data_IF_904617637353
#
_entry.id   IF_904617637353
#
_cell.length_a   1.000
_cell.length_b   1.000
_cell.length_c   1.000
_cell.angle_alpha   90.00
_cell.angle_beta   90.00
_cell.angle_gamma   90.00
#
_symmetry.space_group_name_H-M   'P 1'
#
loop_
_entity.id
_entity.type
_entity.pdbx_description
1 polymer ?
#
# COMPACT_ATOMS: atom_id res chain seq x y z
N UNK A 1 28.20 27.60 17.51
CA UNK A 1 27.98 28.74 18.55
C UNK A 1 26.80 29.60 18.43
N UNK A 2 25.99 28.91 18.62
CA UNK A 2 24.16 29.51 18.47
C UNK A 2 23.95 29.87 19.52
N UNK A 3 23.67 31.49 20.25
CA UNK A 3 23.24 31.84 21.06
C UNK A 3 21.85 31.78 21.26
N UNK A 4 20.87 31.23 22.36
CA UNK A 4 19.94 31.13 22.79
C UNK A 4 19.54 31.94 23.23
N UNK A 5 18.41 32.90 23.23
CA UNK A 5 17.80 33.83 23.75
C UNK A 5 17.12 33.43 25.01
N UNK A 6 17.18 34.35 26.28
CA UNK A 6 16.68 33.85 27.61
C UNK A 6 15.31 33.44 27.31
N UNK A 7 14.26 32.63 27.86
CA UNK A 7 13.24 31.82 27.56
C UNK A 7 12.27 32.82 28.72
N UNK A 8 11.15 33.61 28.10
CA UNK A 8 10.47 34.45 29.15
C UNK A 8 9.76 33.82 30.35
N UNK A 9 9.56 32.56 30.24
CA UNK A 9 9.04 31.66 31.53
C UNK A 9 10.28 31.41 32.68
N UNK A 10 11.54 31.30 32.63
CA UNK A 10 12.41 31.80 33.55
C UNK A 10 12.19 32.83 34.40
N UNK A 11 11.92 33.95 33.95
CA UNK A 11 11.80 34.94 34.43
C UNK A 11 10.38 35.55 35.53
N UNK A 12 9.20 34.33 34.94
CA UNK A 12 7.61 34.74 35.31
C UNK A 12 8.35 33.70 36.46
N UNK A 13 9.05 32.58 36.35
CA UNK A 13 8.71 31.29 37.66
C UNK A 13 9.35 32.04 38.46
N UNK A 14 10.51 33.04 38.55
CA UNK A 14 11.55 33.57 39.12
C UNK A 14 11.12 34.38 40.03
N UNK A 15 10.20 35.48 39.60
CA UNK A 15 9.02 36.54 40.00
C UNK A 15 7.55 35.74 41.31
N UNK A 16 7.14 34.68 40.73
CA UNK A 16 6.42 34.31 41.13
C UNK A 16 6.83 33.62 42.62
N UNK A 17 8.25 33.12 42.58
CA UNK A 17 8.44 32.20 43.40
C UNK A 17 9.37 33.49 44.91
N UNK A 18 9.66 34.60 44.19
CA UNK A 18 9.81 35.83 44.93
C UNK A 18 8.61 35.87 45.87
N UNK A 19 7.63 35.89 44.97
CA UNK A 19 6.24 36.93 46.01
C UNK A 19 5.84 35.30 46.63
N UNK A 20 6.29 34.22 46.34
CA UNK A 20 5.70 33.40 47.82
C UNK A 20 6.61 33.10 48.79
N UNK A 21 7.82 33.62 48.91
CA UNK A 21 8.81 33.95 49.96
C UNK A 21 8.00 35.17 51.19
N UNK A 22 7.85 36.04 50.48
CA UNK A 22 7.49 37.31 51.39
C UNK A 22 5.71 36.86 51.90
N UNK A 23 5.18 35.76 51.93
CA UNK A 23 3.97 35.21 52.50
C UNK A 23 3.62 34.65 54.05
N UNK A 24 5.05 34.61 54.20
CA UNK A 24 5.48 33.67 55.39
C UNK A 24 5.09 34.54 56.94
N UNK A 25 4.47 35.62 56.78
CA UNK A 25 3.51 36.44 58.03
C UNK A 25 2.79 36.63 57.97
N UNK A 26 1.42 36.45 57.18
CA UNK A 26 0.18 36.76 57.46
C UNK A 26 -0.92 35.55 57.79
N UNK A 27 -1.14 36.34 59.40
CA UNK A 27 -2.29 35.31 60.46
C UNK A 27 -3.59 35.44 58.94
N UNK A 28 -3.66 33.98 59.27
CA UNK A 28 -4.84 33.31 58.40
C UNK A 28 -6.16 33.68 58.73
N UNK A 29 -7.04 34.62 58.49
CA UNK A 29 -8.40 34.92 58.98
C UNK A 29 -9.60 34.22 57.97
N UNK A 30 -9.71 33.26 58.89
CA UNK A 30 -11.33 32.28 58.26
C UNK A 30 -11.21 30.98 58.16
N UNK A 31 -10.55 29.88 58.83
CA UNK A 31 -10.71 28.34 58.43
C UNK A 31 -12.68 28.41 58.26
N UNK A 32 -12.73 27.42 57.57
CA UNK A 32 -14.15 27.11 57.10
C UNK A 32 -14.93 26.03 58.25
N UNK A 33 -15.11 27.20 59.30
CA UNK A 33 -15.70 26.96 60.23
C UNK A 33 -17.37 27.20 60.43
N UNK A 34 -17.28 28.10 59.64
CA UNK A 34 -18.50 28.90 59.19
C UNK A 34 -19.97 29.08 58.19
N UNK A 35 -19.33 27.62 57.48
CA UNK A 35 -20.54 27.92 56.16
C UNK A 35 -21.09 26.39 56.76
N UNK A 36 -21.40 25.91 58.21
CA UNK A 36 -22.42 25.16 58.90
C UNK A 36 -23.83 26.29 59.07
N UNK A 37 -23.61 27.11 58.80
CA UNK A 37 -25.46 27.74 59.65
C UNK A 37 -26.04 28.34 58.28
N UNK A 38 -26.41 26.76 57.49
CA UNK A 38 -27.76 26.78 57.21
C UNK A 38 -28.70 26.88 57.64
N UNK A 39 -29.44 27.52 57.91
CA UNK A 39 -30.57 28.07 58.59
C UNK A 39 -31.79 27.22 58.30
N UNK A 40 -31.75 25.95 59.13
CA UNK A 40 -32.77 24.89 58.88
C UNK A 40 -33.70 25.92 60.14
N UNK A 41 -35.31 26.18 59.15
CA UNK A 41 -35.97 26.64 59.87
C UNK A 41 -36.56 25.13 60.34
N UNK A 42 -35.93 24.89 61.56
CA UNK A 42 -36.26 23.87 62.91
C UNK A 42 -37.36 24.79 63.48
N UNK A 43 -38.03 24.31 63.58
CA UNK A 43 -39.61 24.63 64.31
C UNK A 43 -39.50 23.65 65.19
N UNK A 44 -38.83 24.08 66.51
CA UNK A 44 -38.86 23.53 67.56
C UNK A 44 -39.09 24.52 68.50
N UNK A 45 -39.57 23.95 70.25
CA UNK A 45 -40.34 25.18 70.50
C UNK A 45 -39.50 25.79 71.70
N UNK A 46 -39.15 26.82 71.39
CA UNK A 46 -38.39 27.72 72.25
C UNK A 46 -39.56 28.64 73.22
N UNK A 47 -39.68 28.15 74.11
CA UNK A 47 -40.37 29.62 74.97
C UNK A 47 -39.75 30.32 75.45
N UNK A 48 -40.44 31.69 74.56
CA UNK A 48 -40.28 32.92 75.17
C UNK A 48 -41.66 33.14 74.39
N UNK A 49 -42.45 33.90 75.17
CA UNK A 49 -43.71 34.69 74.92
C UNK A 49 -43.34 36.20 74.10
N UNK A 50 -43.33 35.87 73.09
CA UNK A 50 -43.83 36.84 71.99
C UNK A 50 -45.11 36.53 71.59
N UNK A 51 -46.01 37.76 71.60
CA UNK A 51 -47.69 37.78 71.92
C UNK A 51 -47.70 37.02 70.31
N UNK A 52 -48.20 35.94 69.96
CA UNK A 52 -48.39 34.99 68.43
C UNK A 52 -49.50 36.21 67.40
N UNK A 53 -49.02 36.68 66.98
CA UNK A 53 -50.30 37.44 66.20
C UNK A 53 -51.33 36.32 65.37
N UNK A 54 -52.23 35.86 66.27
CA UNK A 54 -53.11 34.90 65.50
C UNK A 54 -54.33 35.59 65.24
N UNK A 55 -54.20 35.44 63.51
CA UNK A 55 -55.30 36.30 62.64
C UNK A 55 -56.33 35.63 62.90
N UNK A 56 -57.86 35.52 63.46
CA UNK A 56 -59.01 34.56 63.31
C UNK A 56 -58.58 33.67 64.12
N UNK A 57 -57.82 33.47 65.14
CA UNK A 57 -57.63 32.37 66.12
C UNK A 57 -56.91 31.10 65.82
N UNK A 58 -56.20 31.39 64.94
CA UNK A 58 -55.07 30.25 64.25
C UNK A 58 -53.53 30.74 64.56
N UNK A 59 -52.69 29.80 65.20
CA UNK A 59 -51.25 29.79 65.22
C UNK A 59 -50.88 30.52 63.71
N UNK A 60 -49.45 30.88 63.97
CA UNK A 60 -48.63 31.49 63.17
C UNK A 60 -47.93 30.33 62.43
N UNK A 61 -47.59 28.91 62.94
CA UNK A 61 -47.29 28.33 62.38
C UNK A 61 -48.53 27.14 60.92
N UNK A 62 -49.91 27.74 61.70
CA UNK A 62 -50.90 26.99 60.75
C UNK A 62 -51.11 27.79 59.20
N UNK A 63 -50.81 29.09 59.50
CA UNK A 63 -50.98 29.89 58.34
C UNK A 63 -49.81 30.18 57.39
N UNK A 64 -48.71 29.72 57.74
CA UNK A 64 -47.44 29.47 57.14
C UNK A 64 -47.44 28.13 56.76
N UNK A 65 -47.93 27.07 57.10
CA UNK A 65 -48.65 25.50 56.31
C UNK A 65 -49.21 25.32 55.43
N UNK A 66 -50.34 26.57 55.53
CA UNK A 66 -50.93 26.73 54.34
C UNK A 66 -50.67 27.61 53.28
N UNK A 67 -49.36 28.48 53.27
CA UNK A 67 -49.09 28.61 52.43
C UNK A 67 -48.48 28.35 52.10
N UNK A 68 -47.16 27.58 52.70
CA UNK A 68 -47.03 26.10 52.10
C UNK A 68 -46.87 24.95 51.28
N UNK A 69 -48.34 25.19 51.87
CA UNK A 69 -49.38 23.48 50.92
C UNK A 69 -49.69 24.48 50.01
N UNK A 70 -50.05 25.62 49.81
CA UNK A 70 -50.62 26.42 48.69
C UNK A 70 -49.43 26.60 47.63
N UNK A 71 -48.07 27.17 47.92
CA UNK A 71 -47.11 27.18 47.38
C UNK A 71 -46.64 25.54 46.54
N UNK A 72 -46.41 24.26 47.59
CA UNK A 72 -46.63 23.46 46.70
C UNK A 72 -47.37 23.00 45.56
N UNK A 73 -48.91 23.31 45.97
CA UNK A 73 -50.01 23.23 45.30
C UNK A 73 -49.89 23.57 43.86
N UNK A 74 -49.43 25.01 43.78
CA UNK A 74 -48.71 25.98 42.49
C UNK A 74 -47.46 25.51 41.97
N UNK A 75 -46.76 25.17 42.51
CA UNK A 75 -45.39 24.08 41.86
C UNK A 75 -45.94 23.19 41.00
N UNK A 76 -47.06 22.12 41.55
CA UNK A 76 -47.68 21.09 41.27
C UNK A 76 -48.41 21.68 40.08
N UNK A 77 -48.96 22.27 40.19
CA UNK A 77 -50.16 23.31 39.16
C UNK A 77 -49.72 23.74 37.66
N UNK A 78 -48.26 24.03 38.30
CA UNK A 78 -47.14 25.00 37.03
C UNK A 78 -46.30 23.75 36.41
N UNK A 79 -46.27 22.54 37.08
CA UNK A 79 -45.79 21.07 36.56
C UNK A 79 -44.27 20.90 36.67
N UNK A 80 -43.70 22.06 37.24
CA UNK A 80 -42.19 22.18 37.63
C UNK A 80 -41.34 21.19 38.04
N UNK A 81 -41.61 19.70 38.82
CA UNK A 81 -41.49 18.63 38.36
C UNK A 81 -40.88 17.90 37.76
N UNK A 82 -42.49 18.01 36.56
CA UNK A 82 -42.17 17.39 35.49
C UNK A 82 -41.29 17.79 34.22
N UNK A 83 -41.13 19.33 34.59
CA UNK A 83 -39.83 19.73 33.60
C UNK A 83 -38.68 19.45 34.47
N UNK A 84 -38.00 19.39 35.28
CA UNK A 84 -36.95 19.02 36.18
C UNK A 84 -36.93 17.50 35.18
N UNK A 85 -37.50 16.85 35.87
CA UNK A 85 -37.59 15.01 35.29
C UNK A 85 -37.58 15.04 33.79
N UNK A 86 -37.94 15.89 33.03
CA UNK A 86 -37.67 15.50 31.43
C UNK A 86 -36.08 16.13 31.31
N UNK A 87 -35.76 17.14 32.05
CA UNK A 87 -34.43 17.50 31.72
C UNK A 87 -33.32 16.74 31.75
N UNK A 88 -33.41 15.86 32.81
CA UNK A 88 -32.80 14.59 33.42
C UNK A 88 -33.30 13.37 32.26
N UNK A 89 -34.41 13.19 31.88
CA UNK A 89 -34.40 12.22 30.42
C UNK A 89 -34.03 12.52 29.37
N UNK A 90 -33.98 14.12 29.04
CA UNK A 90 -33.31 14.19 27.84
C UNK A 90 -31.04 14.28 28.37
N UNK A 91 -30.99 14.19 29.23
CA UNK A 91 -29.31 13.89 29.29
C UNK A 91 -29.17 12.76 28.87
N UNK A 92 -30.17 11.87 30.06
CA UNK A 92 -30.01 10.21 29.63
C UNK A 92 -30.22 10.27 28.79
N UNK A 93 -30.91 10.41 27.78
CA UNK A 93 -31.37 9.88 25.89
C UNK A 93 -30.00 10.79 25.50
N UNK A 94 -29.41 11.77 26.11
CA UNK A 94 -28.16 12.15 24.95
C UNK A 94 -27.14 11.58 25.11
N UNK A 95 -26.45 10.88 26.41
CA UNK A 95 -25.73 10.09 27.13
C UNK A 95 -25.89 8.96 26.40
N UNK A 96 -27.11 8.04 26.09
CA UNK A 96 -27.34 7.00 25.18
C UNK A 96 -26.83 7.09 23.77
N UNK A 97 -27.74 8.30 23.46
CA UNK A 97 -27.04 8.32 22.03
C UNK A 97 -25.49 8.45 21.74
N UNK A 98 -24.90 9.36 22.53
CA UNK A 98 -23.41 9.15 22.55
C UNK A 98 -22.16 7.76 23.02
N UNK A 99 -23.11 7.18 23.95
CA UNK A 99 -22.71 6.02 24.10
C UNK A 99 -22.67 5.09 22.66
N UNK A 100 -23.57 4.95 22.08
CA UNK A 100 -24.24 4.14 20.62
C UNK A 100 -23.26 4.32 19.87
N UNK A 101 -22.91 6.26 19.47
CA UNK A 101 -22.21 6.44 18.57
C UNK A 101 -20.59 6.19 18.64
N UNK A 102 -20.48 5.84 20.27
CA UNK A 102 -18.98 5.42 20.41
C UNK A 102 -18.91 4.11 20.17
N UNK A 103 -19.85 3.20 21.12
CA UNK A 103 -19.79 1.75 20.36
C UNK A 103 -19.57 1.44 18.98
N UNK A 104 -20.83 2.12 17.83
CA UNK A 104 -20.44 1.83 16.61
C UNK A 104 -19.33 2.39 16.39
N UNK A 105 -18.56 3.23 16.55
CA UNK A 105 -16.97 4.12 15.62
C UNK A 105 -16.01 2.99 16.04
N UNK A 106 -16.43 2.28 17.55
CA UNK A 106 -15.14 1.41 17.99
C UNK A 106 -15.97 0.15 16.93
N UNK A 107 -16.82 -0.81 16.71
CA UNK A 107 -17.23 -1.31 15.81
C UNK A 107 -17.14 -1.12 14.70
N UNK A 108 -17.18 0.14 14.08
CA UNK A 108 -16.12 0.73 12.57
C UNK A 108 -14.76 0.48 12.74
N UNK A 109 -14.09 0.66 13.60
CA UNK A 109 -12.82 0.97 14.08
C UNK A 109 -11.88 -0.48 14.03
N UNK A 110 -12.79 -1.39 14.43
CA UNK A 110 -12.00 -2.66 14.58
C UNK A 110 -12.62 -3.23 13.12
N UNK A 111 -13.60 -3.15 12.72
CA UNK A 111 -14.21 -3.97 11.74
C UNK A 111 -13.24 -3.27 10.22
N UNK A 112 -12.80 -2.04 10.16
CA UNK A 112 -11.61 -1.44 9.35
C UNK A 112 -10.07 -1.50 9.63
N UNK A 113 -9.97 -2.15 10.69
CA UNK A 113 -8.70 -2.59 11.17
C UNK A 113 -8.51 -3.97 10.39
N UNK A 114 -9.47 -5.10 10.97
CA UNK A 114 -9.46 -6.38 10.44
C UNK A 114 -9.68 -6.64 8.64
N UNK A 115 -10.03 -5.06 8.53
CA UNK A 115 -10.14 -5.18 6.71
C UNK A 115 -8.71 -4.72 6.41
N UNK A 116 -8.27 -3.99 6.82
CA UNK A 116 -6.81 -3.72 6.81
C UNK A 116 -5.78 -4.99 6.50
N UNK A 117 -5.81 -5.57 7.96
CA UNK A 117 -5.23 -6.61 8.29
C UNK A 117 -5.07 -8.13 7.15
N UNK A 118 -6.48 -8.30 7.06
CA UNK A 118 -6.94 -8.87 5.42
C UNK A 118 -6.12 -8.51 4.37
N UNK A 119 -6.32 -7.27 4.13
CA UNK A 119 -5.58 -6.59 3.14
C UNK A 119 -4.41 -6.83 2.84
N UNK A 120 -3.50 -6.50 4.02
CA UNK A 120 -2.32 -7.17 3.92
C UNK A 120 -1.74 -8.17 4.16
N UNK A 121 -2.21 -9.50 4.72
CA UNK A 121 -1.86 -10.31 4.55
C UNK A 121 -2.37 -11.20 3.07
N UNK A 122 -3.28 -10.70 2.59
CA UNK A 122 -3.76 -10.73 0.99
C UNK A 122 -2.81 -10.80 0.09
N UNK A 123 -2.10 -9.42 0.26
CA UNK A 123 -1.12 -8.34 -0.56
C UNK A 123 0.06 -9.36 -0.57
N UNK A 124 0.44 -9.87 1.09
CA UNK A 124 1.39 -10.64 1.31
C UNK A 124 1.75 -11.91 0.25
N UNK A 125 0.43 -12.63 0.61
CA UNK A 125 -0.05 -13.94 -0.33
C UNK A 125 0.35 -13.42 -2.00
N UNK A 126 -0.54 -12.68 -2.38
CA UNK A 126 -0.24 -11.94 -3.78
C UNK A 126 1.15 -11.79 -4.67
N UNK A 127 1.79 -11.07 -3.61
CA UNK A 127 3.32 -10.82 -3.96
C UNK A 127 3.98 -11.91 -3.75
N UNK A 128 3.87 -12.95 -3.01
CA UNK A 128 4.45 -14.37 -2.72
C UNK A 128 4.31 -15.51 -3.94
N UNK A 129 2.75 -15.29 -4.41
CA UNK A 129 2.13 -16.02 -6.12
C UNK A 129 2.91 -15.41 -6.64
N UNK A 130 2.89 -14.23 -6.71
CA UNK A 130 3.96 -13.46 -7.80
C UNK A 130 5.04 -13.56 -7.96
N UNK A 131 5.64 -13.41 -7.09
CA UNK A 131 7.46 -13.74 -7.26
C UNK A 131 7.58 -15.18 -7.96
N UNK A 132 6.75 -16.78 -6.68
CA UNK A 132 6.88 -17.87 -7.47
C UNK A 132 6.42 -18.10 -8.78
N UNK A 133 5.24 -17.53 -9.28
CA UNK A 133 5.04 -17.58 -10.94
C UNK A 133 6.03 -16.79 -11.68
N UNK A 134 6.41 -15.80 -11.19
CA UNK A 134 7.95 -15.26 -12.34
C UNK A 134 9.10 -15.94 -11.87
N UNK A 135 9.12 -16.88 -10.97
CA UNK A 135 10.91 -17.68 -11.05
C UNK A 135 9.96 -18.57 -11.95
N UNK A 136 9.02 -19.14 -11.84
CA UNK A 136 8.55 -20.11 -12.56
C UNK A 136 8.69 -20.00 -14.17
N UNK A 137 8.02 -18.88 -14.84
CA UNK A 137 7.91 -18.37 -16.03
C UNK A 137 9.41 -18.11 -16.47
N UNK A 138 10.20 -17.52 -15.74
CA UNK A 138 11.57 -16.98 -16.01
C UNK A 138 12.78 -18.92 -16.03
N UNK A 139 11.86 -19.43 -15.24
CA UNK A 139 12.85 -20.88 -15.57
C UNK A 139 12.27 -21.46 -16.74
N UNK A 140 10.72 -21.44 -16.95
CA UNK A 140 10.22 -21.13 -18.29
C UNK A 140 11.16 -21.25 -19.77
N UNK A 141 11.45 -20.14 -19.47
CA UNK A 141 11.82 -19.06 -20.61
C UNK A 141 13.51 -19.72 -20.64
N UNK A 142 14.12 -19.78 -19.31
CA UNK A 142 15.52 -20.37 -19.86
C UNK A 142 15.56 -21.53 -20.57
N UNK A 143 14.78 -22.19 -20.00
CA UNK A 143 14.66 -23.90 -20.74
C UNK A 143 14.60 -23.41 -22.33
N UNK A 144 13.51 -22.72 -22.45
CA UNK A 144 13.37 -22.47 -24.20
C UNK A 144 14.36 -21.62 -24.75
N UNK A 145 14.88 -20.73 -23.97
CA UNK A 145 16.30 -20.36 -24.89
C UNK A 145 17.25 -21.09 -24.77
N UNK A 146 17.82 -21.91 -24.13
CA UNK A 146 18.55 -22.91 -24.31
C UNK A 146 18.32 -24.35 -25.41
N UNK A 147 16.73 -24.37 -25.66
CA UNK A 147 16.69 -25.41 -26.69
C UNK A 147 16.44 -24.79 -27.49
N UNK A 148 16.16 -23.31 -27.90
CA UNK A 148 16.06 -22.70 -28.91
C UNK A 148 17.62 -22.44 -29.39
N UNK A 149 18.95 -21.76 -28.70
CA UNK A 149 20.18 -21.54 -28.82
C UNK A 149 20.60 -22.93 -29.38
N UNK A 150 20.27 -24.25 -28.97
CA UNK A 150 20.92 -25.50 -29.20
C UNK A 150 20.51 -25.43 -30.66
N UNK A 151 19.50 -25.63 -31.03
CA UNK A 151 18.81 -25.36 -32.17
C UNK A 151 19.38 -24.79 -33.57
N UNK A 152 19.68 -23.80 -32.52
CA UNK A 152 20.22 -22.58 -33.79
C UNK A 152 21.58 -23.07 -34.27
N UNK A 153 22.40 -23.53 -33.05
CA UNK A 153 23.68 -23.65 -33.55
C UNK A 153 23.74 -24.95 -34.17
N UNK A 154 22.83 -26.00 -34.29
CA UNK A 154 22.59 -27.26 -35.10
C UNK A 154 22.23 -26.99 -36.30
N UNK A 155 21.83 -26.30 -36.79
CA UNK A 155 20.91 -25.51 -37.84
C UNK A 155 22.24 -24.84 -38.55
N UNK A 156 22.84 -24.42 -37.90
CA UNK A 156 24.06 -23.31 -38.62
C UNK A 156 25.55 -24.23 -38.65
N UNK A 157 25.43 -24.95 -38.01
CA UNK A 157 26.70 -25.88 -37.70
C UNK A 157 26.35 -26.83 -39.59
N UNK A 158 24.92 -27.42 -39.47
CA UNK A 158 24.36 -28.28 -40.72
C UNK A 158 24.68 -27.65 -42.22
N UNK A 159 23.81 -26.17 -41.66
CA UNK A 159 24.56 -25.10 -43.07
C UNK A 159 25.36 -24.96 -43.61
N UNK A 160 26.43 -24.92 -42.76
CA UNK A 160 28.06 -25.03 -42.85
C UNK A 160 28.54 -25.91 -43.31
N UNK A 161 28.35 -27.45 -43.08
CA UNK A 161 28.56 -28.48 -43.46
C UNK A 161 28.40 -28.78 -45.02
N UNK A 162 26.48 -28.26 -45.37
CA UNK A 162 26.17 -28.01 -46.57
C UNK A 162 26.98 -27.07 -47.48
N UNK A 163 27.44 -26.19 -46.72
CA UNK A 163 28.45 -25.43 -47.70
C UNK A 163 29.77 -25.64 -47.92
N UNK A 164 30.42 -26.50 -47.31
CA UNK A 164 31.49 -26.71 -47.55
C UNK A 164 31.41 -27.99 -48.54
N UNK A 165 30.39 -29.04 -48.20
CA UNK A 165 30.16 -30.08 -49.38
C UNK A 165 30.30 -29.31 -50.52
N UNK A 166 29.43 -28.60 -50.37
CA UNK A 166 28.88 -27.74 -52.17
C UNK A 166 30.31 -27.06 -52.49
N UNK A 167 31.58 -26.59 -51.49
CA UNK A 167 32.06 -25.95 -52.24
C UNK A 167 33.40 -27.00 -52.49
N UNK A 168 33.43 -27.99 -52.18
CA UNK A 168 34.11 -29.19 -52.21
C UNK A 168 33.65 -29.72 -53.99
N UNK A 169 32.76 -30.39 -53.81
CA UNK A 169 32.14 -30.38 -55.22
C UNK A 169 32.11 -29.73 -56.25
N UNK A 170 32.34 -28.10 -56.34
CA UNK A 170 32.54 -26.98 -57.09
C UNK A 170 34.04 -27.26 -57.17
N UNK A 171 35.29 -27.63 -56.00
CA UNK A 171 36.49 -27.25 -55.90
C UNK A 171 36.94 -28.76 -57.24
N UNK A 172 36.28 -29.86 -56.73
CA UNK A 172 36.57 -31.02 -57.83
C UNK A 172 36.34 -30.90 -59.05
N UNK A 173 35.19 -30.17 -59.46
CA UNK A 173 34.34 -29.98 -60.95
C UNK A 173 35.74 -29.08 -61.61
N UNK A 174 36.06 -28.05 -60.84
CA UNK A 174 37.20 -27.23 -61.20
C UNK A 174 38.32 -27.58 -61.92
N UNK A 175 38.73 -28.52 -60.60
CA UNK A 175 40.17 -29.01 -61.21
C UNK A 175 40.06 -30.43 -61.88
N UNK A 176 38.62 -30.85 -62.39
CA UNK A 176 38.71 -31.29 -63.31
C UNK A 176 38.59 -31.06 -64.55
N UNK A 177 37.92 -29.95 -64.73
CA UNK A 177 37.50 -28.78 -66.08
C UNK A 177 38.94 -28.52 -66.27
N UNK A 178 40.07 -27.72 -64.96
CA UNK A 178 41.03 -27.47 -65.30
C UNK A 178 42.19 -28.50 -66.01
N UNK A 179 42.50 -29.75 -65.95
CA UNK A 179 43.20 -30.61 -65.71
C UNK A 179 42.59 -31.09 -67.46
N UNK A 180 40.89 -31.46 -67.81
CA UNK A 180 40.65 -32.05 -68.77
C UNK A 180 41.45 -30.48 -70.22
N UNK A 181 41.12 -29.26 -69.61
CA UNK A 181 41.35 -28.31 -70.26
C UNK A 181 42.68 -28.34 -70.56
N UNK A 182 44.05 -28.60 -69.83
CA UNK A 182 45.26 -28.92 -69.30
C UNK A 182 45.74 -29.71 -70.41
N UNK A 183 44.81 -31.34 -70.45
CA UNK A 183 45.19 -32.36 -71.70
C UNK A 183 45.24 -32.32 -72.52
N UNK A 184 43.95 -31.47 -72.93
CA UNK A 184 43.33 -30.84 -74.69
C UNK A 184 44.53 -30.43 -75.28
N UNK A 185 44.58 -28.71 -74.56
CA UNK A 185 46.12 -28.08 -74.83
C UNK A 185 47.27 -29.06 -75.21
N UNK A 186 47.53 -29.88 -74.64
CA UNK A 186 48.90 -30.53 -74.36
C UNK A 186 49.00 -31.22 -75.74
N UNK A 187 47.40 -31.60 -75.83
CA UNK A 187 47.53 -32.96 -76.93
C UNK A 187 47.07 -32.14 -78.39
N UNK A 188 46.57 -30.90 -78.74
CA UNK A 188 46.78 -29.81 -80.14
C UNK A 188 48.06 -29.93 -79.94
N UNK A 189 49.17 -29.34 -79.25
CA UNK A 189 50.25 -29.39 -79.15
C UNK A 189 50.91 -30.11 -79.62
N UNK A 190 50.96 -31.50 -79.29
CA UNK A 190 51.96 -32.94 -79.88
C UNK A 190 51.34 -33.05 -80.68
N UNK A 191 49.77 -33.16 -81.29
CA UNK A 191 49.28 -33.04 -82.71
C UNK A 191 49.82 -31.92 -83.43
N UNK A 192 49.85 -30.82 -82.97
CA UNK A 192 50.34 -29.48 -83.95
C UNK A 192 52.04 -29.97 -84.48
N UNK A 193 52.58 -30.41 -83.79
CA UNK A 193 54.38 -30.67 -83.88
C UNK A 193 54.59 -32.03 -84.43
N UNK A 194 53.42 -32.88 -84.54
CA UNK A 194 53.32 -33.91 -85.07
C UNK A 194 52.99 -34.46 -86.47
N UNK A 195 52.34 -33.12 -86.71
CA UNK A 195 51.48 -33.31 -87.75
C UNK A 195 52.28 -32.65 -88.95
N UNK A 196 52.55 -33.65 -90.13
CA UNK A 196 53.10 -33.30 -91.47
C UNK A 196 52.35 -33.93 -92.25
N UNK A 197 52.60 -33.26 -93.66
CA UNK A 197 51.80 -33.43 -95.04
C UNK A 197 51.60 -35.39 -95.27
N UNK A 198 52.61 -36.15 -94.44
CA UNK A 198 52.46 -37.14 -94.59
C UNK A 198 51.23 -38.16 -93.77
N UNK A 199 51.31 -37.73 -92.81
CA UNK A 199 50.13 -37.83 -91.68
C UNK A 199 48.60 -37.21 -91.95
N UNK A 200 48.80 -36.44 -93.14
CA UNK A 200 47.53 -35.53 -93.81
C UNK A 200 46.71 -36.79 -94.72
N UNK A 201 47.57 -37.06 -95.21
CA UNK A 201 47.28 -38.26 -96.58
C UNK A 201 46.74 -39.40 -96.12
N UNK A 202 47.25 -39.77 -95.07
CA UNK A 202 47.05 -40.92 -94.05
C UNK A 202 45.58 -40.71 -93.48
N UNK A 203 45.46 -39.67 -92.96
CA UNK A 203 43.71 -39.08 -92.26
C UNK A 203 42.79 -39.09 -93.07
N UNK A 204 42.97 -38.75 -94.45
CA UNK A 204 42.44 -38.34 -95.59
C UNK A 204 41.65 -39.37 -95.73
N UNK A 205 42.87 -40.44 -96.25
CA UNK A 205 42.50 -41.88 -96.78
C UNK A 205 41.14 -42.66 -95.85
N UNK A 206 41.97 -42.27 -94.54
CA UNK A 206 41.64 -43.17 -93.48
C UNK A 206 40.02 -42.94 -93.20
N UNK A 207 39.47 -41.12 -93.73
CA UNK A 207 38.30 -40.90 -93.23
C UNK A 207 37.52 -41.46 -94.64
N UNK A 208 38.21 -41.22 -96.10
CA UNK A 208 36.96 -41.38 -97.29
C UNK A 208 36.84 -43.19 -97.11
N UNK A 209 37.55 -44.16 -96.44
CA UNK A 209 37.58 -45.77 -96.32
C UNK A 209 36.82 -45.45 -95.09
N UNK A 210 36.70 -44.37 -94.46
CA UNK A 210 35.48 -44.35 -93.08
C UNK A 210 34.01 -44.41 -93.79
N UNK A 211 33.88 -43.32 -94.62
CA UNK A 211 32.86 -42.95 -95.05
C UNK A 211 32.49 -43.59 -96.46
N UNK A 212 33.26 -44.22 -96.72
CA UNK A 212 32.55 -45.70 -97.84
C UNK A 212 32.18 -47.10 -97.11
N UNK A 213 32.58 -46.92 -95.57
CA UNK A 213 32.00 -47.71 -94.44
C UNK A 213 30.59 -47.41 -94.05
N UNK A 214 29.38 -47.69 -95.01
CA UNK A 214 28.29 -47.36 -94.31
C UNK A 214 27.82 -48.31 -93.28
N UNK A 215 27.50 -47.94 -91.87
CA UNK A 215 26.68 -48.29 -90.98
C UNK A 215 25.90 -47.42 -90.15
#
# INVERSE_FOLDING_TARGET
>A
MANQAPNAGDATVAHNLAEAKQGEGMAVPHTGAEALTTEHGGVGPTEGHHPDPAIFGLDATVWVSIAMAVFIAILLWKKVPSLITRGLDNQIAAIRTRLDEAKQLRAEAEALRDEYAKKIAGAEAEAAAMIAHADEEAKGVLAKAEADAKDLTTRRAKMAEDKIAAAERSAIAEIRAKTADAATRAAAAIIAQKHDAGADKALVDKTIAGLGRLN
#
